data_IF_255803884715
#
_entry.id   IF_255803884715
#
_cell.length_a   1.000
_cell.length_b   1.000
_cell.length_c   1.000
_cell.angle_alpha   90.00
_cell.angle_beta   90.00
_cell.angle_gamma   90.00
#
_symmetry.space_group_name_H-M   'P 1'
#
loop_
_entity.id
_entity.type
_entity.pdbx_description
1 polymer ?
#
# COMPACT_ATOMS: atom_id res chain seq x y z
N UNK A 1 45.44 8.48 -35.61
CA UNK A 1 45.01 7.93 -36.80
C UNK A 1 44.03 6.67 -35.30
N UNK A 2 44.78 5.49 -34.87
CA UNK A 2 43.70 4.64 -34.06
C UNK A 2 43.31 5.18 -33.31
N UNK A 3 43.17 6.20 -32.74
CA UNK A 3 42.45 6.81 -31.41
C UNK A 3 40.91 7.49 -31.96
N UNK A 4 40.81 8.40 -33.02
CA UNK A 4 40.30 9.08 -34.05
C UNK A 4 39.63 8.15 -34.51
N UNK A 5 40.01 6.98 -35.13
CA UNK A 5 38.83 5.80 -35.19
C UNK A 5 37.93 5.58 -34.09
N UNK A 6 38.43 5.13 -33.04
CA UNK A 6 37.71 4.62 -31.93
C UNK A 6 36.92 5.82 -31.76
N UNK A 7 37.15 7.06 -31.27
CA UNK A 7 36.15 8.01 -31.44
C UNK A 7 35.20 8.13 -32.13
N UNK A 8 35.26 8.38 -33.60
CA UNK A 8 34.30 8.18 -34.03
C UNK A 8 33.14 7.09 -34.42
N UNK A 9 33.93 5.62 -34.06
CA UNK A 9 33.19 4.48 -33.93
C UNK A 9 31.96 4.66 -32.90
N UNK A 10 32.84 5.20 -31.62
CA UNK A 10 31.67 5.16 -30.34
C UNK A 10 30.84 6.35 -30.56
N UNK A 11 30.84 7.21 -31.51
CA UNK A 11 29.89 8.39 -31.85
C UNK A 11 28.59 7.61 -32.57
N UNK A 12 29.22 6.34 -33.59
CA UNK A 12 27.84 5.67 -33.99
C UNK A 12 27.44 4.62 -33.21
N UNK A 13 27.68 4.50 -31.79
CA UNK A 13 27.02 3.56 -30.98
C UNK A 13 25.73 3.72 -30.87
N UNK A 14 25.55 5.06 -30.78
CA UNK A 14 23.60 5.13 -30.79
C UNK A 14 23.30 5.61 -31.70
N UNK A 15 23.70 5.59 -32.78
CA UNK A 15 22.74 5.35 -34.29
C UNK A 15 22.15 3.76 -34.74
N UNK A 16 22.66 2.70 -34.12
CA UNK A 16 22.30 1.50 -34.64
C UNK A 16 21.19 0.90 -33.25
N UNK A 17 20.13 0.71 -34.20
CA UNK A 17 18.35 0.70 -33.19
C UNK A 17 18.75 -1.04 -33.08
N UNK A 18 18.72 -1.06 -31.62
CA UNK A 18 18.99 -2.63 -31.17
C UNK A 18 17.85 -3.57 -31.96
N UNK A 19 18.33 -5.05 -32.33
CA UNK A 19 17.27 -5.54 -32.82
C UNK A 19 16.22 -6.06 -31.69
N UNK A 20 14.93 -6.17 -32.21
CA UNK A 20 13.66 -6.01 -31.27
C UNK A 20 14.03 -7.42 -30.32
N UNK A 21 13.72 -7.33 -28.56
CA UNK A 21 14.05 -7.62 -27.92
C UNK A 21 15.53 -7.92 -27.79
N UNK A 22 16.03 -7.64 -28.14
CA UNK A 22 17.85 -7.62 -28.16
C UNK A 22 18.12 -6.99 -26.41
N UNK A 23 17.84 -5.85 -26.08
CA UNK A 23 17.78 -5.30 -24.55
C UNK A 23 17.39 -6.06 -23.73
N UNK A 24 16.22 -6.98 -24.16
CA UNK A 24 15.60 -7.99 -23.02
C UNK A 24 16.12 -8.85 -22.95
N UNK A 25 17.18 -9.24 -23.83
CA UNK A 25 18.03 -10.45 -23.86
C UNK A 25 19.36 -10.43 -23.26
N UNK A 26 19.64 -9.12 -23.63
CA UNK A 26 20.95 -8.56 -22.87
C UNK A 26 21.07 -8.72 -21.64
N UNK A 27 19.93 -7.77 -21.19
CA UNK A 27 19.50 -7.37 -19.52
C UNK A 27 19.43 -8.64 -18.95
N UNK A 28 18.50 -9.59 -19.62
CA UNK A 28 18.04 -11.13 -19.28
C UNK A 28 19.37 -12.61 -19.06
N UNK A 29 20.36 -11.72 -20.19
CA UNK A 29 21.73 -12.74 -19.83
C UNK A 29 22.89 -12.02 -18.86
N UNK A 30 22.76 -11.02 -18.36
CA UNK A 30 23.85 -9.92 -17.64
C UNK A 30 23.23 -10.54 -16.14
N UNK A 31 21.78 -11.29 -16.05
CA UNK A 31 21.27 -11.50 -14.44
C UNK A 31 20.65 -10.17 -14.32
N UNK A 32 20.22 -9.06 -14.78
CA UNK A 32 19.72 -7.57 -14.79
C UNK A 32 18.41 -7.48 -15.71
N UNK A 33 17.91 -8.50 -16.59
CA UNK A 33 16.58 -8.73 -16.70
C UNK A 33 15.48 -8.90 -15.98
N UNK A 34 14.22 -8.16 -15.93
CA UNK A 34 13.23 -7.53 -14.80
C UNK A 34 12.46 -8.90 -15.53
N UNK A 35 12.18 -9.71 -14.68
CA UNK A 35 11.01 -10.85 -14.90
C UNK A 35 9.25 -9.94 -14.70
N UNK A 36 8.14 -10.59 -15.49
CA UNK A 36 6.62 -10.03 -14.95
C UNK A 36 5.63 -11.11 -15.20
N UNK A 37 5.02 -11.10 -14.23
CA UNK A 37 3.86 -12.13 -13.95
C UNK A 37 2.44 -11.11 -14.44
N UNK A 38 1.22 -11.51 -14.77
CA UNK A 38 -0.24 -10.91 -14.70
C UNK A 38 -0.84 -11.19 -13.08
N UNK A 39 -1.38 -10.28 -12.49
CA UNK A 39 -1.82 -9.98 -11.74
C UNK A 39 -3.34 -9.59 -11.55
N UNK A 40 -4.20 -10.96 -11.60
CA UNK A 40 -5.49 -10.24 -11.71
C UNK A 40 -6.33 -9.66 -10.40
N UNK A 41 -6.85 -8.86 -10.46
CA UNK A 41 -7.86 -8.02 -9.32
C UNK A 41 -9.02 -7.63 -9.63
N UNK A 42 -9.81 -7.30 -8.59
CA UNK A 42 -10.90 -6.86 -8.72
C UNK A 42 -10.91 -5.34 -9.51
N UNK A 43 -10.04 -5.01 -9.36
CA UNK A 43 -9.92 -3.48 -10.75
C UNK A 43 -9.34 -3.70 -11.98
N UNK A 44 -9.04 -5.02 -11.92
CA UNK A 44 -8.45 -5.47 -13.48
C UNK A 44 -7.23 -5.86 -13.29
N UNK A 45 -6.87 -6.18 -14.41
CA UNK A 45 -5.19 -6.95 -14.75
C UNK A 45 -4.02 -5.91 -14.43
N UNK A 46 -3.19 -6.46 -13.24
CA UNK A 46 -1.79 -5.87 -13.34
C UNK A 46 -0.66 -6.53 -13.74
N UNK A 47 0.39 -5.58 -13.94
CA UNK A 47 1.92 -6.40 -14.22
C UNK A 47 2.75 -6.22 -13.06
N UNK A 48 3.33 -7.43 -12.61
CA UNK A 48 4.23 -7.28 -11.10
C UNK A 48 5.18 -7.31 -11.63
N UNK A 49 6.41 -6.21 -12.03
CA UNK A 49 7.89 -7.30 -12.34
C UNK A 49 8.54 -6.83 -11.20
N UNK A 50 9.75 -8.10 -11.15
CA UNK A 50 10.81 -8.26 -10.52
C UNK A 50 12.25 -8.16 -10.56
N UNK A 51 13.27 -8.03 -10.01
CA UNK A 51 14.58 -8.26 -10.16
C UNK A 51 15.18 -9.29 -9.04
N UNK A 52 16.38 -9.74 -8.99
CA UNK A 52 16.90 -10.36 -7.93
C UNK A 52 16.88 -9.76 -6.84
N UNK A 53 16.45 -9.06 -6.40
CA UNK A 53 16.67 -8.49 -5.49
C UNK A 53 15.35 -8.44 -4.10
N UNK A 54 13.86 -8.30 -5.63
CA UNK A 54 12.18 -8.09 -5.23
C UNK A 54 11.78 -7.72 -6.35
N UNK A 55 10.41 -7.89 -6.24
CA UNK A 55 9.47 -6.76 -6.78
C UNK A 55 9.71 -5.19 -6.55
N UNK A 56 9.63 -4.48 -7.88
CA UNK A 56 10.32 -3.57 -8.19
C UNK A 56 9.06 -2.56 -8.55
N UNK A 57 8.41 -3.06 -9.16
CA UNK A 57 6.75 -2.67 -9.40
C UNK A 57 6.05 -3.08 -9.73
N UNK A 58 4.85 -2.45 -9.61
CA UNK A 58 3.03 -3.01 -9.85
C UNK A 58 2.33 -1.57 -10.53
N UNK A 59 2.51 -2.56 -11.91
CA UNK A 59 1.57 -1.37 -13.20
C UNK A 59 0.22 -1.87 -13.53
N UNK A 60 -0.26 -1.21 -14.53
CA UNK A 60 -1.42 -1.14 -15.38
C UNK A 60 -1.12 -1.37 -16.83
N UNK A 61 0.28 -1.32 -16.90
CA UNK A 61 1.02 -1.25 -18.53
C UNK A 61 2.02 -2.37 -18.31
N UNK A 62 1.82 -3.12 -19.06
CA UNK A 62 2.87 -3.85 -19.96
C UNK A 62 4.34 -3.71 -19.90
N UNK A 63 4.98 -4.29 -19.07
CA UNK A 63 6.44 -3.51 -18.88
C UNK A 63 7.40 -4.20 -20.70
N UNK A 64 8.14 -3.02 -21.29
CA UNK A 64 8.23 -3.60 -22.35
C UNK A 64 9.87 -4.23 -22.63
N UNK A 65 10.48 -4.34 -21.80
CA UNK A 65 11.45 -5.58 -21.74
C UNK A 65 11.46 -6.61 -20.23
N UNK A 66 10.86 -6.95 -20.21
CA UNK A 66 10.66 -8.18 -19.11
C UNK A 66 10.27 -8.90 -19.38
N UNK A 67 10.48 -10.35 -19.21
CA UNK A 67 10.37 -11.88 -19.16
C UNK A 67 8.59 -11.80 -18.90
N UNK A 68 8.17 -12.16 -19.46
CA UNK A 68 6.94 -12.61 -19.09
C UNK A 68 6.87 -14.13 -18.40
N UNK A 69 6.43 -14.10 -17.09
CA UNK A 69 6.61 -15.70 -16.32
C UNK A 69 5.43 -16.16 -15.77
N UNK A 70 5.02 -17.06 -15.91
CA UNK A 70 3.53 -17.75 -15.72
C UNK A 70 3.44 -17.16 -14.35
N UNK A 71 3.72 -17.18 -13.14
CA UNK A 71 3.56 -17.09 -11.46
C UNK A 71 4.40 -16.09 -11.10
N UNK A 72 3.55 -15.27 -9.99
CA UNK A 72 4.90 -14.71 -9.38
C UNK A 72 5.21 -15.58 -8.40
N UNK A 73 6.71 -15.51 -8.00
CA UNK A 73 7.68 -16.31 -7.36
C UNK A 73 6.99 -16.03 -5.47
N UNK A 74 7.01 -17.60 -5.07
CA UNK A 74 6.85 -17.77 -4.03
C UNK A 74 6.90 -17.07 -2.49
N UNK A 75 8.07 -16.86 -2.44
CA UNK A 75 8.12 -15.74 -1.67
C UNK A 75 8.33 -14.35 -2.50
N UNK A 76 7.53 -13.67 -1.79
CA UNK A 76 7.52 -11.79 -2.60
C UNK A 76 8.32 -11.49 -1.09
N UNK A 77 9.38 -10.31 -1.99
CA UNK A 77 10.47 -9.71 -1.67
C UNK A 77 10.20 -8.05 -1.94
N UNK A 78 10.13 -7.20 -1.65
CA UNK A 78 10.14 -5.76 -2.27
C UNK A 78 11.38 -5.03 -2.36
N UNK A 79 12.36 -4.58 -3.36
CA UNK A 79 12.88 -3.84 -3.99
C UNK A 79 12.72 -2.48 -3.46
N UNK A 80 12.96 -1.99 -2.95
CA UNK A 80 13.15 -0.91 -2.20
C UNK A 80 13.94 0.34 -2.03
N UNK A 81 14.59 -0.14 -2.89
CA UNK A 81 15.67 0.82 -3.22
C UNK A 81 16.00 1.79 -4.16
N UNK A 82 16.34 2.88 -3.54
CA UNK A 82 15.94 4.28 -3.99
C UNK A 82 14.88 5.20 -3.86
N UNK A 83 14.21 4.37 -2.60
CA UNK A 83 13.13 4.98 -1.72
C UNK A 83 13.89 6.15 -0.44
N UNK A 84 13.70 7.10 0.09
CA UNK A 84 14.07 7.10 1.22
C UNK A 84 13.74 6.48 1.91
N UNK A 85 14.28 7.19 3.32
CA UNK A 85 14.33 6.18 4.75
C UNK A 85 13.24 6.09 4.92
N UNK A 86 12.52 7.34 5.36
CA UNK A 86 10.87 7.77 5.29
C UNK A 86 9.76 6.81 4.88
N UNK A 87 9.94 6.87 3.08
CA UNK A 87 9.08 6.14 2.34
C UNK A 87 9.21 4.91 2.74
N UNK A 88 10.46 4.07 2.69
CA UNK A 88 10.47 2.27 3.43
C UNK A 88 9.70 2.47 4.74
N UNK A 89 9.79 3.06 5.63
CA UNK A 89 9.29 3.16 6.93
C UNK A 89 7.95 3.53 6.55
N UNK A 90 6.98 3.82 5.95
CA UNK A 90 5.72 3.90 5.49
C UNK A 90 5.22 2.80 4.93
N UNK A 91 6.16 2.54 3.87
CA UNK A 91 5.52 1.20 2.94
C UNK A 91 5.53 -0.14 3.93
N UNK A 92 6.69 -0.88 4.66
CA UNK A 92 6.83 -1.47 5.50
C UNK A 92 5.65 -1.72 6.10
N UNK A 93 4.85 -0.02 7.27
CA UNK A 93 4.26 -0.43 8.16
C UNK A 93 2.81 -0.28 7.73
N UNK A 94 2.78 0.20 6.07
CA UNK A 94 1.70 -0.32 5.59
C UNK A 94 0.91 -1.44 5.06
N UNK A 95 2.29 -2.39 5.61
CA UNK A 95 2.17 -4.10 5.13
C UNK A 95 1.58 -4.75 5.74
N UNK A 96 2.10 -4.08 7.37
CA UNK A 96 1.32 -4.81 8.54
C UNK A 96 0.14 -4.53 8.91
N UNK A 97 -1.09 -3.84 7.63
CA UNK A 97 -2.46 -4.04 7.65
C UNK A 97 -3.04 -4.84 7.16
N UNK A 98 -3.59 -5.91 7.81
CA UNK A 98 -4.34 -7.00 7.70
C UNK A 98 -5.11 -6.62 6.52
N UNK A 99 -5.55 -7.49 5.58
CA UNK A 99 -6.50 -7.48 4.55
C UNK A 99 -8.13 -7.40 5.38
N UNK A 100 -8.79 -6.84 5.13
CA UNK A 100 -9.65 -6.36 5.40
C UNK A 100 -10.04 -5.90 6.50
N UNK A 101 -8.88 -4.65 6.91
CA UNK A 101 -9.14 -4.03 7.81
C UNK A 101 -8.54 -2.52 7.24
N UNK A 102 -8.20 -1.28 7.58
CA UNK A 102 -8.22 -0.04 7.35
C UNK A 102 -7.50 0.77 8.85
N UNK A 103 -6.61 1.65 8.03
CA UNK A 103 -5.57 2.54 8.95
C UNK A 103 -5.59 3.89 8.30
N UNK A 104 -5.67 5.04 9.64
CA UNK A 104 -5.62 6.59 9.10
C UNK A 104 -4.10 6.74 8.59
N UNK A 105 -3.95 7.92 7.69
CA UNK A 105 -2.44 8.01 7.69
C UNK A 105 -2.16 9.04 9.12
N UNK A 106 -2.83 9.21 9.71
CA UNK A 106 -2.37 9.80 11.15
C UNK A 106 -1.95 7.97 11.84
N UNK A 107 -1.71 7.11 12.06
CA UNK A 107 -1.80 5.86 12.39
C UNK A 107 -0.64 5.53 11.83
N UNK A 108 -0.75 5.55 10.45
CA UNK A 108 1.13 5.42 10.28
C UNK A 108 1.76 6.24 10.15
N UNK A 109 1.72 7.44 10.27
CA UNK A 109 2.78 8.25 10.53
C UNK A 109 3.31 8.66 12.04
N UNK A 110 2.42 7.75 13.15
CA UNK A 110 2.16 8.01 14.49
C UNK A 110 3.08 6.65 14.80
N UNK A 111 3.14 5.23 14.38
CA UNK A 111 3.57 3.97 14.20
C UNK A 111 4.76 4.26 13.62
N UNK A 112 5.81 4.95 12.64
CA UNK A 112 6.91 5.40 11.84
C UNK A 112 7.33 6.22 13.13
N UNK A 113 6.88 7.26 14.21
CA UNK A 113 7.34 7.77 14.96
C UNK A 113 7.72 9.01 14.28
N UNK A 114 6.56 9.40 13.98
CA UNK A 114 6.69 10.83 12.70
C UNK A 114 5.30 11.51 13.23
N UNK A 115 4.26 11.47 14.34
CA UNK A 115 3.30 11.64 14.75
C UNK A 115 2.91 12.97 13.26
N UNK A 116 3.70 14.05 13.50
CA UNK A 116 3.77 15.05 12.45
C UNK A 116 3.65 15.37 10.90
N UNK A 117 4.11 13.97 10.89
CA UNK A 117 4.16 14.00 9.42
C UNK A 117 2.56 12.96 8.26
N UNK A 118 1.99 13.51 8.52
CA UNK A 118 0.48 12.75 8.04
C UNK A 118 0.55 13.33 6.82
N UNK A 119 0.35 14.31 6.04
CA UNK A 119 0.69 14.28 4.62
C UNK A 119 1.69 14.21 3.98
N UNK A 120 3.07 14.41 4.58
CA UNK A 120 4.06 13.40 3.81
C UNK A 120 3.83 11.94 3.49
N UNK A 121 3.38 11.20 4.65
CA UNK A 121 2.65 9.90 4.75
C UNK A 121 1.80 10.06 3.40
N UNK A 122 0.65 10.24 3.09
CA UNK A 122 0.05 10.62 2.04
C UNK A 122 0.74 11.03 0.68
N UNK A 123 1.49 11.73 0.40
CA UNK A 123 2.81 11.73 -0.19
C UNK A 123 3.31 10.59 -0.50
N UNK A 124 3.80 9.89 0.13
CA UNK A 124 4.80 8.83 -0.07
C UNK A 124 3.64 7.27 -0.22
N UNK A 125 2.97 7.08 0.22
CA UNK A 125 1.83 6.33 -0.33
C UNK A 125 0.90 6.45 -1.84
N UNK A 126 0.97 7.92 -2.00
CA UNK A 126 0.58 8.08 -3.42
C UNK A 126 1.54 7.28 -4.61
N UNK A 127 3.13 8.08 -4.09
CA UNK A 127 4.30 7.63 -4.84
C UNK A 127 4.38 6.02 -4.78
N UNK A 128 3.42 5.15 -4.09
CA UNK A 128 3.89 3.84 -3.72
C UNK A 128 4.36 2.93 -5.12
N UNK A 129 5.28 2.64 -5.46
CA UNK A 129 5.38 1.89 -6.76
C UNK A 129 4.94 0.70 -6.56
N UNK A 130 4.39 -0.06 -5.72
CA UNK A 130 3.97 -1.46 -5.91
C UNK A 130 2.81 -1.34 -5.04
N UNK A 131 1.48 -0.81 -5.74
CA UNK A 131 0.18 -0.77 -5.48
C UNK A 131 -0.25 -2.07 -5.16
N UNK A 132 -1.55 -2.88 -4.70
CA UNK A 132 -1.85 -4.21 -4.35
C UNK A 132 -1.02 -4.70 -3.27
N UNK A 133 -0.13 -4.95 -3.86
CA UNK A 133 0.86 -6.19 -3.10
C UNK A 133 1.67 -4.75 -1.99
N UNK A 134 1.70 -3.59 -1.74
CA UNK A 134 1.94 -3.00 -0.31
C UNK A 134 0.33 -2.00 -0.11
N UNK A 135 -0.10 -2.41 0.12
CA UNK A 135 -1.56 -1.89 0.60
C UNK A 135 -1.95 -0.94 0.85
N UNK A 136 -1.07 0.27 0.08
CA UNK A 136 -1.66 1.47 0.41
C UNK A 136 -3.01 2.15 0.44
N UNK A 137 -3.67 1.54 -0.48
CA UNK A 137 -5.43 1.27 -0.52
C UNK A 137 -5.68 0.97 1.30
N UNK A 138 -5.64 0.40 1.94
CA UNK A 138 -5.75 0.02 3.32
C UNK A 138 -5.75 1.27 4.18
N UNK A 139 -4.92 2.36 3.79
CA UNK A 139 -4.90 3.38 4.28
C UNK A 139 -5.66 4.92 3.95
N UNK A 140 -6.65 4.91 5.22
CA UNK A 140 -7.98 5.78 5.03
C UNK A 140 -7.31 7.55 5.47
N UNK A 141 -8.45 8.38 5.36
CA UNK A 141 -8.92 9.25 5.73
C UNK A 141 -9.06 9.35 7.41
N UNK A 142 -9.08 9.76 8.33
CA UNK A 142 -9.51 10.11 9.41
C UNK A 142 -11.08 10.37 9.95
N UNK A 143 -11.48 11.56 8.83
CA UNK A 143 -13.06 11.95 8.32
C UNK A 143 -13.94 10.98 7.84
N UNK A 144 -13.29 9.17 7.44
CA UNK A 144 -13.65 8.40 7.12
C UNK A 144 -14.08 8.12 5.58
N UNK A 145 -13.80 8.99 4.57
CA UNK A 145 -13.86 9.50 3.49
C UNK A 145 -12.42 8.58 2.67
N UNK A 146 -13.20 8.41 1.69
CA UNK A 146 -12.18 7.68 0.66
C UNK A 146 -11.55 8.61 0.02
N UNK A 147 -10.24 8.55 -0.05
CA UNK A 147 -9.85 9.26 -0.50
C UNK A 147 -8.90 8.64 -2.24
N UNK A 148 -8.42 9.51 -2.71
CA UNK A 148 -7.73 9.17 -3.85
C UNK A 148 -6.31 8.27 -4.10
N UNK A 149 -6.72 7.35 -5.26
CA UNK A 149 -5.55 6.13 -5.15
C UNK A 149 -5.29 6.09 -6.53
N UNK A 150 -4.02 6.25 -6.62
CA UNK A 150 -2.76 5.80 -7.44
C UNK A 150 -3.46 5.12 -8.65
N UNK A 151 -3.74 3.79 -7.95
CA UNK A 151 -3.42 2.76 -8.87
C UNK A 151 -5.16 2.32 -9.71
N UNK A 152 -6.05 3.69 -9.26
CA UNK A 152 -7.38 3.86 -10.38
C UNK A 152 -8.51 4.46 -9.77
N UNK A 153 -8.71 5.21 -8.61
CA UNK A 153 -9.11 6.44 -8.40
C UNK A 153 -9.78 5.95 -7.09
N UNK A 154 -10.68 6.48 -6.55
CA UNK A 154 -11.49 6.20 -5.45
C UNK A 154 -12.32 5.04 -5.83
N UNK A 155 -13.15 4.90 -6.60
CA UNK A 155 -14.12 3.77 -6.99
C UNK A 155 -13.20 2.56 -7.43
N UNK A 156 -12.50 2.63 -7.46
CA UNK A 156 -10.97 0.97 -7.37
C UNK A 156 -10.60 1.16 -5.88
N UNK A 157 -10.28 1.70 -5.19
CA UNK A 157 -10.11 1.97 -3.80
C UNK A 157 -11.54 0.55 -2.61
N UNK A 158 -12.19 1.98 -3.25
CA UNK A 158 -13.76 1.51 -2.74
C UNK A 158 -13.87 -0.21 -3.16
N UNK A 159 -13.70 -0.60 -4.16
CA UNK A 159 -13.94 -2.43 -4.86
C UNK A 159 -12.68 -2.80 -4.20
N UNK A 160 -11.81 -2.45 -3.95
CA UNK A 160 -11.05 -3.50 -3.32
C UNK A 160 -11.38 -3.97 -1.82
N UNK A 161 -11.48 -2.13 -1.17
CA UNK A 161 -12.04 -2.73 0.52
C UNK A 161 -13.16 -3.16 0.42
N UNK A 162 -14.17 -3.62 -0.28
CA UNK A 162 -14.90 -4.31 -0.44
C UNK A 162 -14.83 -5.73 -0.45
N UNK A 163 -14.12 -6.20 -1.57
CA UNK A 163 -13.55 -7.15 -2.00
C UNK A 163 -13.09 -8.16 -0.47
N UNK A 164 -11.93 -6.96 -0.22
CA UNK A 164 -11.08 -7.57 1.15
C UNK A 164 -12.00 -7.73 2.52
N UNK A 165 -13.54 -7.20 2.42
CA UNK A 165 -14.29 -7.42 3.99
C UNK A 165 -13.92 -6.14 4.55
N UNK A 166 -13.77 -5.29 4.24
CA UNK A 166 -13.55 -3.52 5.15
C UNK A 166 -14.61 -2.79 4.85
N UNK A 167 -15.49 -3.38 4.26
CA UNK A 167 -17.18 -2.97 4.68
C UNK A 167 -16.83 -1.31 4.36
N UNK A 168 -16.51 -0.92 3.33
CA UNK A 168 -16.44 0.80 2.98
C UNK A 168 -17.87 1.67 3.54
N UNK A 169 -18.98 1.22 3.38
CA UNK A 169 -20.35 1.63 3.42
C UNK A 169 -20.82 1.85 4.83
N UNK A 170 -20.23 1.36 5.81
CA UNK A 170 -20.46 1.03 6.81
C UNK A 170 -19.11 2.23 7.50
N UNK A 171 -18.61 2.27 7.23
CA UNK A 171 -17.25 3.28 7.07
C UNK A 171 -17.42 4.14 7.12
N UNK A 172 -18.53 4.48 5.84
CA UNK A 172 -19.20 5.71 5.73
C UNK A 172 -20.21 6.29 6.80
N UNK A 173 -21.32 5.11 6.64
CA UNK A 173 -22.21 5.18 7.75
C UNK A 173 -21.37 5.97 9.16
N UNK A 174 -20.74 5.19 9.68
CA UNK A 174 -20.18 5.70 11.43
C UNK A 174 -19.79 6.97 10.71
N UNK A 175 -18.71 7.19 9.67
CA UNK A 175 -18.34 8.57 9.51
C UNK A 175 -19.14 9.78 9.45
N UNK A 176 -20.46 9.27 8.84
CA UNK A 176 -21.47 10.73 8.90
C UNK A 176 -21.76 11.38 10.43
N UNK A 177 -22.05 9.82 11.13
CA UNK A 177 -22.89 9.80 12.60
C UNK A 177 -21.76 9.84 13.42
N UNK A 178 -20.16 11.11 13.17
CA UNK A 178 -19.18 11.11 13.75
C UNK A 178 -18.40 10.44 14.86
N UNK A 179 -19.01 8.85 14.21
CA UNK A 179 -18.17 7.71 15.12
C UNK A 179 -17.11 7.23 13.83
N UNK A 180 -15.81 7.04 15.05
CA UNK A 180 -14.67 7.05 14.53
C UNK A 180 -14.31 5.83 14.67
N UNK A 181 -14.86 5.18 16.27
CA UNK A 181 -14.57 4.14 17.22
C UNK A 181 -15.53 3.49 17.79
N UNK A 182 -15.21 2.35 17.62
CA UNK A 182 -16.44 1.58 18.22
C UNK A 182 -15.52 0.57 19.48
N UNK A 183 -16.80 0.36 20.75
CA UNK A 183 -16.14 -0.22 21.84
C UNK A 183 -17.11 -1.08 22.25
N UNK A 184 -16.96 -2.56 23.21
CA UNK A 184 -17.80 -3.68 23.16
C UNK A 184 -17.80 -2.91 24.46
N UNK A 185 -19.33 -3.03 25.02
CA UNK A 185 -19.84 -3.15 26.25
C UNK A 185 -19.43 -3.92 27.52
N UNK A 186 -19.00 -5.25 26.55
CA UNK A 186 -19.14 -6.18 27.59
C UNK A 186 -17.35 -6.16 28.29
N UNK A 187 -16.60 -6.13 27.17
CA UNK A 187 -15.20 -5.93 27.52
C UNK A 187 -14.42 -4.84 27.80
N UNK A 188 -15.31 -3.49 27.62
CA UNK A 188 -14.84 -2.63 28.16
C UNK A 188 -13.54 -2.07 26.88
N UNK A 189 -13.41 -2.72 25.66
CA UNK A 189 -12.25 -2.34 24.53
C UNK A 189 -13.00 -1.51 23.73
N UNK A 190 -11.66 -0.52 23.25
CA UNK A 190 -12.46 0.28 21.79
C UNK A 190 -11.70 0.11 20.82
N UNK A 191 -12.28 0.04 19.67
CA UNK A 191 -11.24 -0.32 18.23
C UNK A 191 -11.65 0.28 17.04
N UNK A 192 -10.82 0.45 15.98
CA UNK A 192 -11.36 0.96 14.87
C UNK A 192 -12.31 -0.02 14.32
N UNK A 193 -13.67 0.59 13.88
CA UNK A 193 -14.57 0.06 13.11
C UNK A 193 -14.10 -1.55 12.43
N UNK A 194 -13.08 -1.28 11.50
CA UNK A 194 -12.80 -2.12 10.89
C UNK A 194 -11.94 -3.59 10.94
N UNK A 195 -11.72 -3.25 12.21
CA UNK A 195 -10.48 -4.23 13.23
C UNK A 195 -11.57 -5.61 13.17
N UNK A 196 -10.87 -6.42 13.43
CA UNK A 196 -11.14 -7.93 13.42
C UNK A 196 -12.07 -8.28 14.67
N UNK A 197 -11.57 -7.76 16.15
CA UNK A 197 -12.33 -7.56 17.18
C UNK A 197 -13.21 -6.84 17.21
N UNK A 198 -13.41 -5.36 16.39
CA UNK A 198 -14.82 -4.44 16.96
C UNK A 198 -16.11 -5.01 15.44
N UNK A 199 -15.45 -6.28 14.41
CA UNK A 199 -16.23 -6.81 13.37
C UNK A 199 -17.01 -8.15 14.12
N UNK A 200 -16.88 -8.49 15.47
CA UNK A 200 -17.41 -9.15 16.12
C UNK A 200 -18.15 -8.96 17.67
N UNK A 201 -17.94 -7.24 17.59
CA UNK A 201 -18.93 -7.60 18.59
C UNK A 201 -20.40 -7.45 17.92
N UNK A 202 -21.22 -7.56 18.99
CA UNK A 202 -22.12 -8.18 18.61
C UNK A 202 -23.54 -6.15 18.22
N UNK A 203 -24.11 -6.03 17.76
CA UNK A 203 -24.93 -5.00 17.86
C UNK A 203 -25.60 -4.43 19.39
N UNK A 204 -26.21 -5.10 19.79
CA UNK A 204 -26.40 -5.02 20.87
C UNK A 204 -25.52 -4.18 21.77
N UNK A 205 -24.35 -5.10 22.06
CA UNK A 205 -23.32 -4.85 22.78
C UNK A 205 -21.91 -3.24 21.73
N UNK A 206 -22.83 -3.15 21.09
CA UNK A 206 -21.65 -2.13 20.23
C UNK A 206 -22.09 -0.73 20.67
N UNK A 207 -20.87 -0.08 21.23
CA UNK A 207 -20.85 1.52 21.87
C UNK A 207 -19.54 2.39 20.52
N UNK A 208 -20.44 3.06 19.83
CA UNK A 208 -20.04 4.58 19.06
C UNK A 208 -19.29 5.30 19.93
N UNK A 209 -17.87 5.29 19.35
CA UNK A 209 -17.19 6.63 20.12
C UNK A 209 -16.59 7.77 19.13
N UNK A 210 -16.86 8.88 19.33
CA UNK A 210 -16.24 10.16 18.26
C UNK A 210 -14.53 10.24 18.39
N UNK A 211 -13.85 9.51 19.29
CA UNK A 211 -12.50 10.14 19.59
C UNK A 211 -12.21 9.07 20.64
N UNK A 212 -10.81 8.85 21.30
CA UNK A 212 -10.20 8.30 22.03
C UNK A 212 -10.39 9.06 23.39
N UNK A 213 -10.72 10.17 23.37
CA UNK A 213 -11.06 11.22 24.70
C UNK A 213 -12.80 10.49 25.21
N UNK A 214 -13.69 10.33 23.90
CA UNK A 214 -14.69 9.90 24.48
C UNK A 214 -14.73 8.65 25.22
N UNK A 215 -13.77 7.67 24.41
CA UNK A 215 -14.23 6.45 24.68
C UNK A 215 -13.34 5.98 26.02
N UNK A 216 -12.43 7.12 26.32
CA UNK A 216 -11.61 6.84 27.85
C UNK A 216 -12.18 7.48 29.19
N UNK A 217 -13.11 8.52 28.85
CA UNK A 217 -13.51 8.96 29.42
C UNK A 217 -15.09 8.06 30.09
N UNK A 218 -15.77 7.13 28.79
CA UNK A 218 -16.34 6.08 29.59
C UNK A 218 -16.00 4.97 29.74
N UNK A 219 -15.09 5.14 30.26
CA UNK A 219 -13.91 3.95 30.90
C UNK A 219 -13.61 2.60 30.00
N UNK A 220 -13.72 3.10 29.19
CA UNK A 220 -13.23 2.38 27.87
C UNK A 220 -11.46 1.91 27.85
N UNK A 221 -10.92 0.93 26.95
CA UNK A 221 -9.46 0.63 27.29
C UNK A 221 -9.40 0.69 25.79
N UNK A 222 -8.32 1.20 24.85
CA UNK A 222 -7.39 0.99 23.69
C UNK A 222 -7.48 -0.83 23.63
N UNK A 223 -7.68 -0.92 22.22
CA UNK A 223 -7.68 -2.48 21.65
C UNK A 223 -6.06 -2.83 21.16
N UNK A 224 -5.29 -4.09 21.54
CA UNK A 224 -4.18 -4.22 21.37
C UNK A 224 -4.01 -4.64 19.40
N UNK A 225 -4.83 -4.89 18.98
CA UNK A 225 -4.92 -5.11 17.70
C UNK A 225 -4.46 -4.57 16.56
N UNK A 226 -5.39 -2.91 16.61
CA UNK A 226 -5.87 -1.99 15.69
C UNK A 226 -5.22 -0.70 16.24
N UNK A 227 -4.39 -0.94 17.66
CA UNK A 227 -3.83 0.24 18.22
C UNK A 227 -4.39 1.43 17.92
N UNK A 228 -6.09 1.10 18.49
CA UNK A 228 -6.65 3.04 17.86
C UNK A 228 -6.20 3.84 18.86
N UNK A 229 -5.58 3.67 20.27
CA UNK A 229 -5.50 4.74 21.01
C UNK A 229 -3.94 5.58 19.92
N UNK A 230 -4.13 7.31 20.21
CA UNK A 230 -2.80 7.97 19.84
C UNK A 230 -1.62 7.44 21.08
N UNK A 231 -0.28 7.35 20.48
CA UNK A 231 0.90 6.76 21.77
C UNK A 231 0.95 8.22 21.76
N UNK A 232 0.94 7.96 23.61
CA UNK A 232 1.35 9.70 24.70
C UNK A 232 2.82 10.09 24.10
N UNK A 233 3.03 10.95 23.79
CA UNK A 233 4.03 11.49 23.41
C UNK A 233 5.06 12.07 24.59
#
# INVERSE_FOLDING_TARGET
>A
MKVEILERELRELGGVRPPRGFVGRVLSAAGIGERYAELETVIGTFFVSWNRAGVTAVGRERPAHAEKVAKLPGQIRFDLTGLTDFERAVLHKTLEIPRGEVRTYSWVAREIGRPRAVRAVGTALANNPIPILIPCHRVVRSDGVIGNYGAGGPEAKFRILDHEGARPDRLLELARRRTRLVGSRTTKVFCLPSCHAARRIRPENEVPFADESAARSAGYRPGLHCRPAEIAS
#
